data_IF_804139053225
#
_entry.id   IF_804139053225
#
_cell.length_a   1.000
_cell.length_b   1.000
_cell.length_c   1.000
_cell.angle_alpha   90.00
_cell.angle_beta   90.00
_cell.angle_gamma   90.00
#
_symmetry.space_group_name_H-M   'P 1'
#
loop_
_entity.id
_entity.type
_entity.pdbx_description
1 polymer ?
#
# COMPACT_ATOMS: atom_id res chain seq x y z
N UNK A 1 83.30 -19.82 50.26
CA UNK A 1 82.34 -19.64 49.85
C UNK A 1 82.68 -19.29 48.48
N UNK A 2 82.29 -20.17 47.12
CA UNK A 2 82.64 -20.14 45.60
C UNK A 2 82.19 -19.16 44.98
N UNK A 3 83.00 -18.08 44.55
CA UNK A 3 83.54 -18.24 42.99
C UNK A 3 82.19 -17.54 42.38
N UNK A 4 82.76 -16.02 41.49
CA UNK A 4 82.30 -15.83 40.24
C UNK A 4 82.10 -16.29 38.95
N UNK A 5 80.96 -15.65 38.70
CA UNK A 5 80.47 -15.95 36.51
C UNK A 5 79.61 -15.50 36.72
N UNK A 6 79.54 -14.71 35.55
CA UNK A 6 78.23 -13.84 34.35
C UNK A 6 78.16 -12.52 34.50
N UNK A 7 79.16 -11.32 33.85
CA UNK A 7 79.90 -11.41 32.03
C UNK A 7 78.32 -11.06 31.39
N UNK A 8 78.05 -9.86 31.27
CA UNK A 8 77.83 -9.21 30.14
C UNK A 8 77.83 -9.71 28.83
N UNK A 9 76.77 -9.83 27.51
CA UNK A 9 76.33 -8.30 26.42
C UNK A 9 75.02 -8.22 26.59
N UNK A 10 74.38 -7.22 26.20
CA UNK A 10 73.92 -7.18 25.28
C UNK A 10 73.20 -6.02 24.76
N UNK A 11 73.93 -4.93 24.08
CA UNK A 11 74.19 -4.00 23.54
C UNK A 11 74.88 -4.27 22.30
N UNK A 12 74.32 -3.33 21.52
CA UNK A 12 74.61 -3.53 19.62
C UNK A 12 73.17 -4.63 18.51
N UNK A 13 73.04 -4.24 18.25
CA UNK A 13 71.97 -4.41 16.76
C UNK A 13 71.38 -3.38 16.63
N UNK A 14 72.22 -1.88 16.50
CA UNK A 14 71.33 -0.80 15.25
C UNK A 14 71.97 -1.01 13.87
N UNK A 15 70.93 -1.55 13.13
CA UNK A 15 71.67 -1.74 12.14
C UNK A 15 70.79 -1.90 10.73
N UNK A 16 70.55 -1.70 9.72
CA UNK A 16 70.29 -0.96 8.40
C UNK A 16 68.76 -1.93 8.01
N UNK A 17 67.45 -1.08 8.73
CA UNK A 17 66.27 -1.86 7.93
C UNK A 17 66.46 -0.95 6.98
N UNK A 18 66.84 -1.28 5.33
CA UNK A 18 66.60 -0.79 4.40
C UNK A 18 64.71 -1.33 4.71
N UNK A 19 64.20 0.70 4.16
CA UNK A 19 62.77 0.31 4.00
C UNK A 19 62.81 0.13 2.65
N UNK A 20 62.45 -1.12 2.67
CA UNK A 20 61.86 -1.12 1.21
C UNK A 20 60.58 -0.69 1.34
N UNK A 21 60.30 0.45 0.76
CA UNK A 21 59.14 0.53 0.10
C UNK A 21 58.53 -0.39 -0.14
N UNK A 22 57.28 -0.51 0.18
CA UNK A 22 55.86 -1.54 -0.10
C UNK A 22 56.02 -1.14 -1.68
N UNK A 23 56.31 -1.96 -2.68
CA UNK A 23 55.78 -1.14 -4.25
C UNK A 23 54.00 -0.95 -4.01
N UNK A 24 54.07 -0.23 -4.81
CA UNK A 24 51.87 0.38 -4.92
C UNK A 24 51.84 0.49 -6.20
N UNK A 25 50.92 0.01 -6.78
CA UNK A 25 50.28 0.16 -7.67
C UNK A 25 49.33 1.79 -7.77
N UNK A 26 49.42 2.07 -8.60
CA UNK A 26 49.08 3.68 -8.73
C UNK A 26 48.89 3.52 -10.66
N UNK A 27 48.38 4.94 -10.84
CA UNK A 27 48.43 5.49 -11.72
C UNK A 27 48.76 6.70 -12.79
N UNK A 28 49.47 7.10 -13.88
CA UNK A 28 49.80 8.33 -13.99
C UNK A 28 48.94 9.09 -15.59
N UNK A 29 49.28 9.85 -15.39
CA UNK A 29 48.54 10.24 -16.82
C UNK A 29 46.91 9.83 -17.27
N UNK A 30 46.30 9.77 -16.02
CA UNK A 30 44.45 9.27 -16.11
C UNK A 30 43.92 10.65 -16.69
N UNK A 31 43.18 10.08 -17.61
CA UNK A 31 42.52 11.22 -18.29
C UNK A 31 40.68 10.75 -18.76
N UNK A 32 40.32 11.32 -18.22
CA UNK A 32 38.61 10.97 -18.40
C UNK A 32 38.11 11.91 -19.68
N UNK A 33 37.03 11.19 -20.35
CA UNK A 33 36.49 11.79 -21.59
C UNK A 33 35.11 11.54 -21.41
N UNK A 34 34.23 12.07 -22.07
CA UNK A 34 32.75 12.20 -22.24
C UNK A 34 32.71 12.62 -23.33
N UNK A 35 32.63 12.07 -24.72
CA UNK A 35 32.40 11.95 -26.17
C UNK A 35 30.60 12.30 -25.93
N UNK A 36 29.93 13.19 -26.33
CA UNK A 36 28.45 13.20 -27.02
C UNK A 36 28.74 13.78 -28.48
N UNK A 37 27.61 12.84 -28.88
CA UNK A 37 27.38 12.93 -30.44
C UNK A 37 26.63 14.34 -30.61
N UNK A 38 26.00 15.00 -29.66
CA UNK A 38 25.48 16.40 -29.96
C UNK A 38 25.65 17.68 -29.63
N UNK A 39 26.72 17.78 -28.99
CA UNK A 39 27.55 18.72 -28.39
C UNK A 39 29.12 19.38 -28.82
N UNK A 40 29.37 20.55 -29.53
CA UNK A 40 30.51 21.06 -29.36
C UNK A 40 30.75 21.38 -28.28
N UNK A 41 31.71 20.43 -27.06
CA UNK A 41 32.41 19.97 -26.07
C UNK A 41 32.71 19.20 -25.36
N UNK A 42 33.20 17.90 -25.32
CA UNK A 42 33.79 16.58 -24.76
C UNK A 42 33.78 16.93 -23.31
N UNK A 43 33.27 16.81 -22.31
CA UNK A 43 34.12 16.82 -21.19
C UNK A 43 35.18 16.45 -20.97
N UNK A 44 36.67 16.95 -20.62
CA UNK A 44 37.74 15.74 -20.80
C UNK A 44 38.34 16.90 -19.20
N UNK A 45 38.55 15.61 -18.68
CA UNK A 45 39.32 15.80 -17.33
C UNK A 45 40.21 15.22 -16.73
N UNK A 46 41.60 15.23 -15.59
CA UNK A 46 42.63 14.57 -15.35
C UNK A 46 42.33 14.07 -14.04
N UNK A 47 42.51 12.91 -14.15
CA UNK A 47 41.85 11.87 -12.78
C UNK A 47 43.11 11.92 -11.73
N UNK A 48 43.07 11.87 -10.83
CA UNK A 48 44.07 12.37 -9.26
C UNK A 48 43.85 11.03 -8.47
N UNK A 49 44.96 10.02 -8.49
CA UNK A 49 45.37 8.89 -7.62
C UNK A 49 45.01 9.35 -5.73
N UNK A 50 45.31 10.96 -5.41
CA UNK A 50 45.12 10.99 -4.24
C UNK A 50 44.15 11.90 -3.68
N UNK A 51 42.77 12.23 -4.68
CA UNK A 51 41.79 13.11 -5.01
C UNK A 51 40.85 12.77 -5.82
N UNK A 52 39.40 12.63 -5.31
CA UNK A 52 38.12 12.18 -6.28
C UNK A 52 38.22 13.94 -6.84
N UNK A 53 37.71 13.45 -8.04
CA UNK A 53 37.17 14.71 -8.76
C UNK A 53 35.93 15.49 -7.80
N UNK A 54 35.96 16.70 -7.77
CA UNK A 54 35.54 17.67 -6.78
C UNK A 54 33.75 17.53 -7.77
N UNK A 55 33.79 17.30 -8.86
CA UNK A 55 32.23 17.59 -9.65
C UNK A 55 31.67 16.32 -10.32
N UNK A 56 30.84 15.44 -10.10
CA UNK A 56 30.09 14.48 -11.00
C UNK A 56 30.07 14.63 -12.24
N UNK A 57 30.49 13.45 -13.01
CA UNK A 57 30.69 13.23 -14.51
C UNK A 57 29.43 12.69 -14.92
N UNK A 58 28.56 13.96 -15.74
CA UNK A 58 27.30 13.41 -16.50
C UNK A 58 27.25 12.17 -17.34
N UNK A 59 27.15 11.37 -17.80
CA UNK A 59 26.45 10.73 -18.59
C UNK A 59 24.90 10.65 -19.19
N UNK A 60 25.05 11.03 -20.61
CA UNK A 60 23.70 11.02 -20.95
C UNK A 60 23.44 9.76 -22.25
N UNK A 61 22.32 9.44 -22.47
CA UNK A 61 22.03 8.20 -23.49
C UNK A 61 22.94 8.19 -24.76
N UNK A 62 23.15 9.13 -25.59
CA UNK A 62 23.97 8.88 -26.75
C UNK A 62 25.95 9.48 -26.61
N UNK A 63 25.85 9.18 -24.92
CA UNK A 63 27.05 9.38 -24.67
C UNK A 63 27.97 8.29 -24.40
N UNK A 64 29.37 8.76 -25.11
CA UNK A 64 30.32 7.41 -24.20
C UNK A 64 31.61 7.91 -23.84
N UNK A 65 31.37 7.22 -22.48
CA UNK A 65 32.60 7.72 -21.37
C UNK A 65 33.90 7.00 -21.77
N UNK A 66 34.73 7.36 -21.77
CA UNK A 66 36.31 7.08 -22.55
C UNK A 66 37.29 7.06 -21.12
N UNK A 67 37.98 6.33 -20.79
CA UNK A 67 39.16 6.49 -19.45
C UNK A 67 40.19 6.01 -19.79
N UNK A 68 41.47 7.10 -20.27
CA UNK A 68 42.72 6.52 -20.24
C UNK A 68 43.45 6.53 -19.33
N UNK A 69 44.42 5.86 -18.39
CA UNK A 69 45.21 5.83 -17.84
C UNK A 69 46.62 4.92 -17.97
N UNK A 70 47.76 5.00 -17.42
CA UNK A 70 49.03 4.55 -17.57
C UNK A 70 48.93 4.27 -16.01
N UNK A 71 48.73 2.70 -15.87
CA UNK A 71 49.50 1.97 -14.72
C UNK A 71 50.60 1.52 -14.17
N UNK A 72 50.87 2.33 -13.26
CA UNK A 72 52.29 2.67 -12.50
C UNK A 72 52.59 0.90 -11.24
N UNK A 73 54.00 0.55 -11.29
CA UNK A 73 53.87 -0.04 -10.22
C UNK A 73 55.23 0.69 -10.00
N UNK A 74 55.20 1.16 -8.44
CA UNK A 74 56.22 2.10 -7.49
C UNK A 74 56.88 3.84 -8.79
N UNK A 75 56.15 3.81 -9.28
CA UNK A 75 56.41 4.73 -10.73
C UNK A 75 56.96 4.51 -12.00
N UNK A 76 57.19 3.30 -12.19
CA UNK A 76 57.10 2.51 -13.34
C UNK A 76 56.15 2.41 -14.03
N UNK A 77 56.26 2.24 -15.56
CA UNK A 77 54.89 1.88 -16.25
C UNK A 77 54.97 0.06 -16.56
N UNK A 78 53.93 -0.07 -15.63
CA UNK A 78 53.85 -1.82 -16.24
C UNK A 78 52.86 -2.14 -16.03
N UNK A 79 52.14 -3.10 -17.03
CA UNK A 79 50.88 -4.15 -16.84
C UNK A 79 50.57 -4.75 -16.16
N UNK A 80 49.36 -4.00 -15.21
CA UNK A 80 48.93 -4.86 -14.08
C UNK A 80 48.10 -5.95 -14.83
N UNK A 81 47.77 -7.33 -13.87
CA UNK A 81 47.35 -8.09 -14.22
C UNK A 81 45.61 -7.98 -14.07
N UNK A 82 45.20 -7.31 -12.93
CA UNK A 82 43.95 -6.94 -12.86
C UNK A 82 44.09 -5.48 -12.88
N UNK A 83 42.80 -4.76 -13.93
CA UNK A 83 42.71 -3.54 -14.09
C UNK A 83 41.26 -3.45 -14.62
N UNK A 84 40.11 -3.03 -13.08
CA UNK A 84 38.57 -2.65 -13.39
C UNK A 84 38.43 -1.64 -12.99
N UNK A 85 37.22 -0.44 -13.66
CA UNK A 85 36.62 0.49 -13.32
C UNK A 85 34.98 -0.36 -12.70
N UNK A 86 34.98 -0.32 -11.22
CA UNK A 86 34.14 -0.52 -10.50
C UNK A 86 33.27 0.69 -10.33
N UNK A 87 31.91 0.47 -10.41
CA UNK A 87 30.72 1.70 -10.18
C UNK A 87 29.74 0.66 -9.42
N UNK A 88 29.84 1.36 -8.30
CA UNK A 88 28.85 1.21 -7.40
C UNK A 88 27.54 1.79 -6.72
N UNK A 89 26.60 1.52 -6.73
CA UNK A 89 25.21 2.40 -6.03
C UNK A 89 24.82 2.54 -5.00
N UNK A 90 25.38 3.75 -4.25
CA UNK A 90 25.47 3.79 -2.70
C UNK A 90 23.92 3.66 -2.15
N UNK A 91 22.83 3.63 -2.85
CA UNK A 91 21.50 3.18 -1.73
C UNK A 91 21.34 1.77 -2.20
N UNK A 92 21.89 0.94 -2.82
CA UNK A 92 21.44 -0.42 -2.87
C UNK A 92 22.65 -1.04 -2.75
N UNK A 93 23.82 -0.58 -2.80
CA UNK A 93 25.11 -1.88 -2.86
C UNK A 93 25.29 -2.33 -4.06
N UNK A 94 24.79 -2.33 -4.93
CA UNK A 94 24.74 -2.80 -6.73
C UNK A 94 26.30 -2.23 -7.28
N UNK A 95 26.56 -3.40 -7.61
CA UNK A 95 27.71 -3.43 -8.25
C UNK A 95 27.98 -3.74 -9.91
N UNK A 96 28.91 -3.27 -10.60
CA UNK A 96 28.96 -3.59 -12.01
C UNK A 96 30.40 -2.93 -12.45
N UNK A 97 31.46 -3.74 -13.17
CA UNK A 97 32.93 -3.85 -13.39
C UNK A 97 33.17 -3.55 -14.99
N UNK A 98 34.07 -2.74 -15.03
CA UNK A 98 34.36 -2.53 -16.63
C UNK A 98 36.00 -3.03 -16.84
N UNK A 99 36.34 -3.95 -17.85
CA UNK A 99 37.73 -4.37 -17.57
C UNK A 99 38.41 -3.15 -18.63
N UNK A 100 39.32 -2.73 -18.21
CA UNK A 100 40.29 -2.01 -18.86
C UNK A 100 41.09 -2.93 -19.93
N UNK A 101 41.09 -2.74 -21.36
CA UNK A 101 42.22 -2.77 -22.34
C UNK A 101 43.99 -2.40 -22.05
N UNK A 102 44.48 -3.07 -21.09
CA UNK A 102 46.03 -2.85 -21.24
C UNK A 102 46.63 -3.48 -22.48
N UNK A 103 48.13 -2.74 -22.23
CA UNK A 103 49.21 -2.79 -23.21
C UNK A 103 50.18 -3.15 -22.63
N UNK A 104 51.27 -3.80 -22.81
CA UNK A 104 52.59 -4.02 -22.09
C UNK A 104 53.45 -2.98 -21.23
N UNK A 105 52.90 -1.60 -22.34
CA UNK A 105 53.61 -0.14 -22.06
C UNK A 105 52.97 -0.24 -20.55
N UNK A 106 51.75 -0.29 -19.87
CA UNK A 106 51.13 0.13 -18.82
C UNK A 106 49.80 1.13 -18.95
N UNK A 107 49.69 1.14 -20.70
CA UNK A 107 48.76 2.07 -21.02
C UNK A 107 47.00 1.31 -20.88
N UNK A 108 46.32 1.87 -20.09
CA UNK A 108 45.06 0.86 -19.94
C UNK A 108 43.38 2.02 -20.77
N UNK A 109 42.60 1.39 -21.33
CA UNK A 109 41.43 2.00 -21.99
C UNK A 109 40.47 1.03 -21.20
N UNK A 110 39.28 2.32 -20.89
CA UNK A 110 38.21 1.62 -21.05
C UNK A 110 37.00 2.13 -21.66
N UNK A 111 35.81 2.13 -22.45
CA UNK A 111 35.03 2.79 -23.16
C UNK A 111 33.84 2.21 -22.89
N UNK A 112 32.28 2.44 -22.49
CA UNK A 112 31.51 2.20 -22.22
C UNK A 112 30.43 3.23 -22.41
N UNK A 113 29.25 3.15 -23.10
CA UNK A 113 28.00 3.89 -22.51
C UNK A 113 27.14 3.42 -21.65
N UNK A 114 25.84 4.44 -21.47
CA UNK A 114 24.67 4.09 -21.32
C UNK A 114 24.15 2.77 -21.55
N UNK A 115 24.12 2.31 -22.57
CA UNK A 115 23.76 0.70 -23.24
C UNK A 115 24.19 -0.52 -22.31
N UNK A 116 25.46 -0.14 -22.20
CA UNK A 116 26.31 -0.92 -21.64
C UNK A 116 25.97 -0.97 -19.91
N UNK A 117 25.53 -0.35 -19.25
CA UNK A 117 25.15 -0.34 -18.15
C UNK A 117 24.25 -1.11 -17.27
N UNK A 118 24.28 -2.04 -16.68
CA UNK A 118 22.98 -2.67 -15.78
C UNK A 118 21.74 -1.88 -15.45
N UNK A 119 20.31 -2.34 -16.11
CA UNK A 119 19.21 -1.49 -15.76
C UNK A 119 19.21 -1.09 -14.62
N UNK A 120 19.39 -1.48 -13.57
CA UNK A 120 19.92 -1.29 -12.20
C UNK A 120 20.27 -0.23 -11.97
N UNK A 121 22.11 0.11 -12.14
CA UNK A 121 22.12 1.29 -12.18
C UNK A 121 22.04 2.74 -12.63
N UNK A 122 21.30 2.16 -13.89
CA UNK A 122 20.31 3.30 -14.94
C UNK A 122 19.17 3.82 -13.85
N UNK A 123 18.68 2.98 -13.01
CA UNK A 123 17.59 3.59 -12.19
C UNK A 123 17.67 4.49 -10.74
N UNK A 124 18.79 4.42 -10.25
CA UNK A 124 19.96 4.66 -9.06
C UNK A 124 18.84 6.41 -9.01
N UNK A 125 19.39 6.54 -7.57
CA UNK A 125 18.73 7.99 -7.41
C UNK A 125 19.78 8.76 -7.39
N UNK A 126 21.12 8.53 -6.63
CA UNK A 126 22.38 8.83 -6.52
C UNK A 126 23.12 8.61 -7.23
N UNK A 127 24.44 9.44 -7.70
CA UNK A 127 25.92 9.25 -8.57
C UNK A 127 26.57 8.15 -8.26
N UNK A 128 26.58 7.51 -9.43
CA UNK A 128 27.25 6.06 -9.04
C UNK A 128 28.87 5.95 -8.58
N UNK A 129 29.23 5.37 -7.59
CA UNK A 129 30.67 5.83 -7.10
C UNK A 129 31.96 5.18 -8.10
N UNK A 130 32.41 5.62 -8.53
CA UNK A 130 33.23 4.85 -9.06
C UNK A 130 34.91 4.74 -8.64
N UNK A 131 35.09 3.35 -8.62
CA UNK A 131 36.46 2.66 -7.89
C UNK A 131 37.32 2.35 -8.55
N UNK A 132 38.74 2.99 -8.81
CA UNK A 132 39.80 2.18 -9.80
C UNK A 132 40.37 0.93 -9.38
N UNK A 133 40.44 -0.57 -9.49
CA UNK A 133 40.87 -1.44 -8.98
C UNK A 133 42.31 -1.74 -10.10
N UNK A 134 42.98 -1.21 -9.48
CA UNK A 134 44.84 -2.31 -10.04
C UNK A 134 45.36 -3.12 -9.00
N UNK A 135 45.30 -4.17 -9.88
CA UNK A 135 46.35 -5.27 -8.86
C UNK A 135 47.05 -6.14 -9.75
N UNK A 136 48.38 -6.59 -9.28
CA UNK A 136 49.16 -8.11 -10.06
C UNK A 136 49.46 -8.88 -9.39
N UNK A 137 49.83 -10.09 -9.68
CA UNK A 137 50.25 -11.12 -8.55
C UNK A 137 51.59 -10.56 -8.14
N UNK A 138 52.48 -10.60 -7.14
CA UNK A 138 53.60 -10.53 -6.30
C UNK A 138 52.88 -9.89 -4.38
N UNK A 139 53.99 -8.58 -4.17
CA UNK A 139 54.27 -8.25 -2.68
C UNK A 139 54.09 -7.23 -3.16
N UNK A 140 53.62 -6.30 -4.35
CA UNK A 140 52.81 -5.19 -4.25
C UNK A 140 51.70 -4.56 -3.54
N UNK A 141 51.50 -3.66 -3.11
CA UNK A 141 50.01 -3.41 -2.66
C UNK A 141 49.12 -2.49 -3.77
N UNK A 142 47.71 -3.30 -4.12
CA UNK A 142 46.66 -3.08 -4.98
C UNK A 142 46.89 -1.68 -4.35
N UNK A 143 46.11 -0.87 -5.65
CA UNK A 143 45.31 0.22 -5.84
C UNK A 143 43.53 0.12 -6.02
N UNK A 144 43.10 0.72 -4.87
CA UNK A 144 41.83 0.71 -4.88
C UNK A 144 41.11 1.80 -4.30
N UNK A 145 41.38 2.75 -4.73
CA UNK A 145 40.16 4.01 -4.51
C UNK A 145 39.43 4.33 -5.11
N UNK A 146 38.46 5.29 -4.69
CA UNK A 146 37.50 6.33 -5.55
C UNK A 146 38.14 7.51 -6.17
N UNK A 147 37.54 7.42 -7.35
CA UNK A 147 38.30 8.48 -7.73
C UNK A 147 37.23 9.57 -8.58
N UNK A 148 35.98 9.38 -9.17
CA UNK A 148 35.12 10.44 -9.40
C UNK A 148 33.54 9.59 -9.13
N UNK A 149 32.90 10.53 -9.01
CA UNK A 149 31.34 9.95 -9.18
C UNK A 149 30.08 10.57 -10.82
N UNK A 150 29.78 9.04 -11.12
CA UNK A 150 28.93 9.04 -12.31
C UNK A 150 27.17 9.28 -12.40
N UNK A 151 27.37 10.76 -12.86
CA UNK A 151 25.86 10.97 -12.79
C UNK A 151 25.11 10.65 -14.20
N UNK A 152 24.36 9.45 -13.72
CA UNK A 152 23.74 8.91 -14.90
C UNK A 152 22.27 9.58 -15.41
N UNK A 153 22.47 10.50 -16.38
CA UNK A 153 21.06 11.03 -16.96
C UNK A 153 19.92 9.81 -18.00
N UNK A 154 18.61 10.06 -17.71
CA UNK A 154 17.79 9.39 -18.40
C UNK A 154 17.24 10.26 -19.43
N UNK A 155 17.00 10.35 -20.15
CA UNK A 155 16.11 11.08 -21.57
C UNK A 155 14.84 10.56 -21.15
N UNK A 156 14.18 11.95 -20.62
CA UNK A 156 13.01 12.38 -19.76
C UNK A 156 11.70 12.22 -20.89
N UNK A 157 12.28 12.04 -22.19
CA UNK A 157 11.10 11.57 -23.65
C UNK A 157 11.03 10.01 -23.70
N UNK A 158 11.38 9.47 -22.91
CA UNK A 158 10.84 8.07 -23.38
C UNK A 158 10.94 7.48 -21.81
N UNK A 159 10.31 6.59 -21.72
CA UNK A 159 9.67 5.62 -20.11
C UNK A 159 11.35 5.24 -20.02
N UNK A 160 11.49 5.15 -18.05
CA UNK A 160 12.52 4.82 -17.73
C UNK A 160 12.29 3.39 -18.04
N UNK A 161 13.61 2.83 -18.10
CA UNK A 161 14.06 1.30 -17.88
C UNK A 161 13.08 0.37 -16.55
N UNK A 162 12.12 -0.43 -17.21
CA UNK A 162 11.41 -1.46 -16.49
C UNK A 162 12.40 -1.88 -15.70
N UNK A 163 12.48 -2.16 -14.87
CA UNK A 163 13.42 -2.85 -13.66
C UNK A 163 12.01 -3.88 -13.09
N UNK A 164 11.98 -5.17 -12.94
CA UNK A 164 11.19 -6.20 -12.49
C UNK A 164 12.10 -6.61 -11.08
N UNK A 165 11.98 -5.96 -9.93
CA UNK A 165 12.72 -6.68 -8.83
C UNK A 165 13.21 -8.41 -8.78
N UNK A 166 13.93 -9.25 -8.63
CA UNK A 166 13.65 -10.42 -8.71
C UNK A 166 12.86 -10.94 -7.10
N UNK A 167 11.93 -11.93 -7.31
CA UNK A 167 11.38 -12.75 -6.45
C UNK A 167 12.04 -13.21 -5.03
N UNK A 168 11.68 -11.61 -4.17
CA UNK A 168 12.29 -11.85 -3.11
C UNK A 168 11.70 -12.90 -2.01
N UNK A 169 11.40 -13.86 -1.30
CA UNK A 169 10.76 -14.38 -0.20
C UNK A 169 11.24 -13.87 1.11
N UNK A 170 9.88 -12.96 1.62
CA UNK A 170 9.82 -11.85 3.21
C UNK A 170 8.19 -12.32 3.28
N UNK A 171 8.42 -11.44 4.28
CA UNK A 171 7.14 -10.90 4.60
C UNK A 171 6.39 -10.29 3.90
N UNK A 172 5.44 -10.85 3.56
CA UNK A 172 3.75 -10.30 2.67
C UNK A 172 3.43 -9.23 3.56
N UNK A 173 2.99 -7.96 2.77
CA UNK A 173 1.99 -7.24 3.06
C UNK A 173 0.50 -7.74 4.23
N UNK A 174 0.31 -7.25 5.26
CA UNK A 174 -0.94 -7.46 5.50
C UNK A 174 -1.94 -7.40 4.91
N UNK A 175 -3.25 -8.22 5.02
CA UNK A 175 -4.12 -8.18 3.72
C UNK A 175 -5.83 -8.09 4.87
N UNK A 176 -6.05 -6.22 5.13
CA UNK A 176 -7.05 -6.50 5.66
C UNK A 176 -8.65 -6.08 5.24
N UNK A 177 -9.37 -6.89 5.58
CA UNK A 177 -10.94 -7.30 5.28
C UNK A 177 -11.61 -5.83 5.37
N UNK A 178 -12.15 -4.93 4.02
CA UNK A 178 -12.80 -3.80 4.02
C UNK A 178 -14.28 -4.39 4.18
N UNK A 179 -15.08 -4.35 5.69
CA UNK A 179 -16.39 -4.23 4.94
C UNK A 179 -17.26 -3.48 4.91
N UNK A 180 -18.51 -3.69 3.92
CA UNK A 180 -18.97 -2.77 3.89
C UNK A 180 -19.93 -1.88 4.61
N UNK A 181 -20.20 -0.18 4.14
CA UNK A 181 -20.77 0.68 5.37
C UNK A 181 -22.08 0.21 5.84
N UNK A 182 -22.46 0.77 6.93
CA UNK A 182 -23.45 0.52 7.13
C UNK A 182 -24.57 1.71 6.38
N UNK A 183 -26.00 0.93 6.16
CA UNK A 183 -27.24 1.85 5.64
C UNK A 183 -27.27 2.88 6.05
N UNK A 184 -27.30 3.87 5.75
CA UNK A 184 -27.76 5.47 5.95
C UNK A 184 -29.16 5.66 6.29
N UNK A 185 -29.76 5.93 7.64
CA UNK A 185 -31.23 6.11 7.33
C UNK A 185 -31.96 7.81 6.89
N UNK A 186 -32.73 8.02 6.73
CA UNK A 186 -32.68 9.90 6.42
C UNK A 186 -32.92 10.41 7.45
N UNK A 187 -33.17 11.17 7.61
CA UNK A 187 -33.69 12.59 8.93
C UNK A 187 -34.90 12.28 9.57
N UNK A 188 -34.91 12.22 10.77
CA UNK A 188 -35.92 11.76 11.82
C UNK A 188 -37.33 12.66 11.05
N UNK A 189 -36.59 13.87 11.24
CA UNK A 189 -37.74 15.11 11.45
C UNK A 189 -38.88 14.82 9.90
N UNK A 190 -38.33 14.35 9.08
CA UNK A 190 -38.94 14.20 7.89
C UNK A 190 -39.44 12.78 7.91
N UNK A 191 -39.51 11.64 8.92
CA UNK A 191 -40.23 10.66 9.05
C UNK A 191 -41.09 10.85 10.32
N UNK A 192 -41.19 11.80 11.13
CA UNK A 192 -42.21 12.50 12.11
C UNK A 192 -42.99 12.77 11.97
N UNK A 193 -42.95 13.82 10.72
CA UNK A 193 -44.06 14.66 10.18
C UNK A 193 -44.94 13.82 9.42
N UNK A 194 -44.53 12.45 8.85
CA UNK A 194 -45.33 11.85 7.63
C UNK A 194 -46.35 11.09 8.89
N UNK A 195 -45.66 10.55 10.17
CA UNK A 195 -46.12 9.87 11.18
C UNK A 195 -47.42 10.43 11.76
N UNK A 196 -47.24 11.99 12.18
CA UNK A 196 -47.89 13.19 12.67
C UNK A 196 -49.24 13.46 11.32
N UNK A 197 -49.15 13.09 10.17
CA UNK A 197 -50.30 13.68 8.95
C UNK A 197 -50.45 12.70 8.94
N UNK A 198 -50.15 11.27 8.55
CA UNK A 198 -51.19 10.18 8.96
C UNK A 198 -52.00 9.93 10.54
N UNK A 199 -51.36 10.13 11.51
CA UNK A 199 -52.23 9.63 13.09
C UNK A 199 -53.50 11.49 12.68
N UNK A 200 -53.43 12.59 12.17
CA UNK A 200 -53.72 13.63 11.68
C UNK A 200 -55.02 13.15 11.11
N UNK A 201 -54.96 12.11 10.22
CA UNK A 201 -56.24 11.55 9.03
C UNK A 201 -57.16 11.09 9.57
N UNK A 202 -56.93 10.26 11.44
CA UNK A 202 -57.98 9.90 11.88
C UNK A 202 -59.16 10.81 12.75
N UNK A 203 -59.01 11.86 13.28
CA UNK A 203 -59.55 12.67 13.84
C UNK A 203 -60.78 13.31 12.29
N UNK A 204 -59.59 13.68 11.36
CA UNK A 204 -60.69 14.41 10.22
C UNK A 204 -61.79 13.14 9.52
N UNK A 205 -61.43 12.03 9.81
CA UNK A 205 -62.45 10.54 9.23
C UNK A 205 -63.66 10.92 10.59
N UNK A 206 -62.96 10.98 11.28
CA UNK A 206 -64.16 10.89 12.38
C UNK A 206 -64.80 11.95 12.96
N UNK A 207 -64.42 13.36 12.12
CA UNK A 207 -65.14 14.54 11.89
C UNK A 207 -65.82 14.56 11.19
N UNK A 208 -65.35 13.70 9.78
CA UNK A 208 -66.16 14.09 8.44
C UNK A 208 -67.47 12.58 9.44
N UNK A 209 -67.56 11.62 9.53
CA UNK A 209 -68.90 10.61 10.39
C UNK A 209 -69.73 11.82 10.99
N UNK A 210 -69.22 12.57 12.20
CA UNK A 210 -69.89 13.25 13.27
C UNK A 210 -70.66 14.12 12.22
N UNK A 211 -70.04 15.26 10.94
CA UNK A 211 -70.88 15.93 10.19
C UNK A 211 -71.04 15.69 9.35
N UNK A 212 -71.93 13.87 8.86
CA UNK A 212 -72.43 13.46 8.14
C UNK A 212 -73.62 12.85 9.38
N UNK A 213 -73.46 12.98 10.27
CA UNK A 213 -74.69 12.38 11.10
C UNK A 213 -74.64 10.81 11.29
N UNK A 214 -73.50 10.38 11.59
CA UNK A 214 -73.33 9.23 12.10
C UNK A 214 -73.55 9.14 13.36
N UNK A 215 -74.06 7.85 14.23
CA UNK A 215 -74.80 7.85 15.42
C UNK A 215 -74.31 6.54 15.95
N UNK A 216 -74.89 6.61 17.53
CA UNK A 216 -75.25 4.90 18.15
C UNK A 216 -76.35 4.30 18.53
N UNK A 217 -77.63 5.37 17.99
CA UNK A 217 -78.92 5.13 18.47
C UNK A 217 -79.36 3.74 18.70
N UNK A 218 -78.92 3.14 17.68
CA UNK A 218 -79.44 1.55 17.84
C UNK A 218 -78.67 1.21 18.73
N UNK A 219 -77.27 1.28 19.67
CA UNK A 219 -76.71 0.24 20.14
C UNK A 219 -77.33 -0.23 21.16
N UNK A 220 -77.41 1.08 22.19
CA UNK A 220 -79.02 0.58 23.30
C UNK A 220 -79.89 -0.83 22.62
N UNK A 221 -80.24 -0.57 21.70
CA UNK A 221 -81.36 -1.82 21.30
C UNK A 221 -80.76 -3.25 20.95
N UNK A 222 -79.29 -2.83 19.98
CA UNK A 222 -78.57 -3.99 19.98
C UNK A 222 -78.13 -4.76 21.29
N UNK A 223 -77.52 -4.26 22.04
CA UNK A 223 -76.96 -4.63 23.41
C UNK A 223 -78.42 -5.21 23.85
N UNK A 224 -79.62 -4.61 23.98
CA UNK A 224 -80.89 -5.50 25.22
C UNK A 224 -81.65 -6.41 24.13
N UNK A 225 -81.46 -6.96 22.87
CA UNK A 225 -81.80 -8.04 21.94
C UNK A 225 -81.35 -9.12 22.19
N UNK A 226 -79.67 -8.79 21.88
CA UNK A 226 -78.88 -9.97 21.55
C UNK A 226 -77.57 -9.25 22.39
N UNK A 227 -77.61 -9.53 23.65
CA UNK A 227 -76.20 -8.59 24.76
C UNK A 227 -75.16 -9.62 24.10
N UNK A 228 -74.78 -11.07 24.44
CA UNK A 228 -73.99 -12.10 24.55
C UNK A 228 -73.16 -11.85 22.85
N UNK A 229 -74.58 -11.70 21.90
CA UNK A 229 -74.15 -11.95 20.99
C UNK A 229 -72.81 -10.57 19.96
N UNK A 230 -73.93 -9.79 20.53
CA UNK A 230 -73.19 -8.52 19.88
C UNK A 230 -71.89 -7.71 21.17
N UNK A 231 -71.66 -8.43 22.34
CA UNK A 231 -70.83 -7.86 22.87
C UNK A 231 -69.52 -9.08 22.44
N UNK A 232 -69.68 -10.51 22.51
CA UNK A 232 -69.05 -11.86 21.67
C UNK A 232 -68.25 -11.04 20.32
N UNK A 233 -69.07 -10.68 19.47
CA UNK A 233 -69.22 -10.52 17.82
C UNK A 233 -67.78 -9.16 18.35
N UNK A 234 -68.14 -7.73 19.08
CA UNK A 234 -67.40 -6.95 18.64
C UNK A 234 -66.39 -6.73 19.43
N UNK A 235 -66.31 -7.75 20.78
CA UNK A 235 -65.23 -8.09 21.49
C UNK A 235 -63.99 -9.27 21.00
N UNK A 236 -64.56 -9.99 19.50
CA UNK A 236 -63.58 -10.87 19.10
C UNK A 236 -63.00 -10.18 18.04
N UNK A 237 -63.82 -9.48 17.70
CA UNK A 237 -62.97 -8.64 16.36
C UNK A 237 -61.35 -7.59 16.84
N UNK A 238 -62.18 -6.80 18.53
CA UNK A 238 -61.41 -6.28 18.66
C UNK A 238 -60.02 -7.26 19.30
N UNK A 239 -60.21 -8.12 19.56
CA UNK A 239 -59.24 -9.86 20.05
C UNK A 239 -58.57 -10.00 18.88
N UNK A 240 -58.86 -9.91 17.60
CA UNK A 240 -58.21 -10.22 16.68
C UNK A 240 -57.09 -9.11 15.83
N UNK A 241 -57.63 -8.22 16.28
CA UNK A 241 -56.41 -7.01 16.36
C UNK A 241 -55.35 -7.22 17.07
N UNK A 242 -55.92 -7.48 18.53
CA UNK A 242 -55.11 -7.88 19.70
C UNK A 242 -54.22 -8.62 19.67
N UNK A 243 -54.50 -9.83 18.65
CA UNK A 243 -53.87 -10.74 18.14
C UNK A 243 -52.50 -10.64 17.02
N UNK A 244 -53.10 -10.01 16.35
CA UNK A 244 -52.17 -9.62 15.11
C UNK A 244 -51.04 -8.17 15.80
N UNK A 245 -51.38 -7.37 16.44
CA UNK A 245 -50.42 -6.62 17.29
C UNK A 245 -49.30 -7.14 17.68
N UNK A 246 -49.73 -8.77 18.31
CA UNK A 246 -49.00 -9.30 19.04
C UNK A 246 -48.21 -10.18 18.55
N UNK A 247 -48.35 -10.26 16.72
CA UNK A 247 -47.10 -11.15 16.13
C UNK A 247 -46.72 -9.80 15.29
N UNK A 248 -47.06 -8.79 15.27
CA UNK A 248 -46.42 -8.24 14.84
C UNK A 248 -45.12 -7.56 16.00
N UNK A 249 -45.58 -7.39 16.82
CA UNK A 249 -44.51 -7.33 18.21
C UNK A 249 -43.49 -8.46 18.68
N UNK A 250 -44.60 -9.26 19.23
CA UNK A 250 -43.33 -10.51 20.03
C UNK A 250 -44.04 -12.12 19.70
N UNK A 251 -45.43 -12.27 19.23
CA UNK A 251 -45.83 -13.66 18.73
C UNK A 251 -44.87 -14.23 17.65
N UNK A 252 -44.72 -15.64 17.39
CA UNK A 252 -44.48 -16.36 16.25
C UNK A 252 -45.46 -16.73 15.60
N UNK A 253 -45.58 -17.62 14.69
CA UNK A 253 -46.74 -17.98 13.68
C UNK A 253 -48.18 -18.56 14.20
N UNK A 254 -46.81 -19.92 15.24
CA UNK A 254 -47.46 -21.07 15.48
C UNK A 254 -48.43 -20.87 17.17
N UNK A 255 -48.16 -19.77 17.43
CA UNK A 255 -48.65 -18.91 19.10
C UNK A 255 -50.01 -18.29 18.11
N UNK A 256 -49.97 -17.52 16.54
CA UNK A 256 -50.90 -16.71 16.37
C UNK A 256 -51.71 -17.29 15.61
N UNK A 257 -51.64 -18.43 14.70
CA UNK A 257 -52.75 -19.31 14.38
C UNK A 257 -53.58 -20.21 15.16
N UNK A 258 -53.60 -20.71 16.36
CA UNK A 258 -54.43 -21.68 17.27
C UNK A 258 -55.08 -20.31 17.84
N UNK A 259 -54.78 -19.19 18.31
CA UNK A 259 -55.50 -18.19 19.15
C UNK A 259 -56.13 -17.58 17.97
N UNK A 260 -55.79 -16.96 16.70
CA UNK A 260 -56.71 -16.47 15.57
C UNK A 260 -57.53 -17.33 15.82
N UNK A 261 -57.53 -19.16 15.39
CA UNK A 261 -58.60 -19.65 14.66
C UNK A 261 -59.39 -19.93 15.99
N UNK A 262 -59.05 -19.99 17.17
CA UNK A 262 -60.23 -19.50 18.64
C UNK A 262 -60.85 -18.49 18.46
N UNK A 263 -60.69 -17.44 18.01
CA UNK A 263 -61.39 -16.38 18.12
C UNK A 263 -61.88 -16.31 17.01
N UNK A 264 -61.35 -16.32 15.28
CA UNK A 264 -62.54 -16.76 14.59
C UNK A 264 -63.82 -17.70 14.67
N UNK A 265 -63.60 -18.68 15.32
CA UNK A 265 -64.91 -19.63 15.92
C UNK A 265 -65.71 -18.52 16.43
N UNK A 266 -65.10 -17.76 17.60
CA UNK A 266 -65.89 -17.05 18.27
C UNK A 266 -66.67 -15.76 17.65
N UNK A 267 -65.70 -15.41 16.17
CA UNK A 267 -66.19 -14.68 15.68
C UNK A 267 -67.19 -15.00 14.45
N UNK A 268 -67.37 -15.82 13.95
CA UNK A 268 -68.07 -16.72 13.04
C UNK A 268 -69.36 -16.89 14.03
N UNK A 269 -69.25 -17.58 14.96
CA UNK A 269 -70.51 -17.97 15.51
C UNK A 269 -71.56 -16.79 16.22
N UNK A 270 -70.50 -16.03 16.87
CA UNK A 270 -71.27 -15.06 17.39
C UNK A 270 -71.40 -13.77 16.67
N UNK A 271 -70.70 -13.87 15.56
CA UNK A 271 -71.24 -12.78 14.12
C UNK A 271 -72.60 -13.16 13.71
N UNK A 272 -72.75 -14.36 13.04
CA UNK A 272 -74.05 -15.20 12.71
C UNK A 272 -75.49 -14.51 13.20
N UNK A 273 -75.36 -14.98 14.69
CA UNK A 273 -76.72 -14.11 15.44
C UNK A 273 -76.54 -12.98 15.31
N UNK A 274 -75.65 -12.07 15.35
CA UNK A 274 -75.28 -10.66 15.60
C UNK A 274 -76.45 -10.08 14.21
N UNK A 275 -75.41 -10.39 12.95
CA UNK A 275 -76.06 -9.88 11.87
C UNK A 275 -77.64 -9.98 11.78
N UNK A 276 -77.86 -11.94 12.52
CA UNK A 276 -79.29 -12.11 11.88
C UNK A 276 -80.15 -11.06 12.84
N UNK A 277 -80.11 -10.60 14.24
CA UNK A 277 -80.63 -9.76 14.89
C UNK A 277 -80.81 -8.60 13.77
N UNK A 278 -79.56 -8.20 13.20
CA UNK A 278 -79.76 -6.94 12.72
C UNK A 278 -80.57 -7.14 11.31
N UNK A 279 -80.42 -7.93 10.96
CA UNK A 279 -81.71 -8.13 9.33
C UNK A 279 -82.90 -8.26 10.39
N UNK A 280 -83.34 -9.08 11.28
CA UNK A 280 -84.49 -8.56 12.00
C UNK A 280 -85.40 -7.72 11.96
N UNK A 281 -84.20 -7.04 12.52
CA UNK A 281 -84.62 -5.11 13.10
C UNK A 281 -85.14 -5.02 11.70
N UNK A 282 -83.90 -4.73 10.46
CA UNK A 282 -84.12 -4.14 8.98
C UNK A 282 -85.52 -4.98 8.81
N UNK A 283 -86.21 -5.92 8.92
CA UNK A 283 -87.21 -6.72 8.77
C UNK A 283 -88.70 -6.00 8.98
N UNK A 284 -88.50 -5.61 10.92
CA UNK A 284 -89.60 -5.08 11.68
C UNK A 284 -89.45 -3.54 11.23
N UNK A 285 -88.93 -2.74 10.16
CA UNK A 285 -89.00 -1.68 9.48
C UNK A 285 -87.88 -0.58 10.33
N UNK A 286 -87.04 -1.43 11.38
CA UNK A 286 -86.28 -0.40 12.76
C UNK A 286 -84.98 0.02 11.51
N UNK A 287 -84.79 0.77 10.95
CA UNK A 287 -82.98 1.48 10.66
C UNK A 287 -82.66 2.26 11.31
#
# INVERSE_FOLDING_TARGET
MRLLRSLVPSLILAGAGIVTAASSWGFDDAIISVNSKSAVGGFKDKLSDHAPLAKPVSLSATDTLKIIITATESRKPKRPHQAFLLLRDQDTGLETTFPFTTKESGKGKVEFGQKDLPVQLLTSSQPLRATLLLASFGSAQAFSNHVFDLAVSLDASKPAPAYEKPLRYGKLPEINHIFRPDPQSGPKAISLFFVLAILATVPVVLGAWAYLGANLSHLSKATSAAPISHALFYGSIVAMEGIFFLYYSSWNLFQTLPAAGIVGLVTFLSGSKALSEVQSRRLAGER
#
